data_IF_521990924566
#
_entry.id   IF_521990924566
#
_cell.length_a   1.000
_cell.length_b   1.000
_cell.length_c   1.000
_cell.angle_alpha   90.00
_cell.angle_beta   90.00
_cell.angle_gamma   90.00
#
_symmetry.space_group_name_H-M   'P 1'
#
loop_
_entity.id
_entity.type
_entity.pdbx_description
1 polymer ?
#
# COMPACT_ATOMS: atom_id res chain seq x y z
N UNK A 1 -28.53 -3.04 13.27
CA UNK A 1 -27.08 -2.25 12.70
C UNK A 1 -26.00 -3.00 11.55
N UNK A 2 -25.93 -2.53 10.71
CA UNK A 2 -25.18 -3.25 9.54
C UNK A 2 -23.78 -2.51 9.78
N UNK A 3 -22.61 -3.13 10.99
CA UNK A 3 -21.32 -2.70 10.71
C UNK A 3 -20.61 -3.35 9.85
N UNK A 4 -19.97 -2.30 9.15
CA UNK A 4 -19.34 -2.16 7.65
C UNK A 4 -17.93 -3.01 8.45
N UNK A 5 -17.41 -4.22 7.36
CA UNK A 5 -15.81 -4.82 8.10
C UNK A 5 -15.17 -3.55 7.51
N UNK A 6 -14.38 -3.62 8.64
CA UNK A 6 -12.96 -2.90 8.64
C UNK A 6 -12.42 -2.86 8.06
N UNK A 7 -12.09 -2.31 6.53
CA UNK A 7 -11.45 -2.84 5.44
C UNK A 7 -9.87 -2.74 5.48
N UNK A 8 -8.94 -2.69 6.82
CA UNK A 8 -8.31 -2.79 7.11
C UNK A 8 -7.99 -3.76 8.07
N UNK A 9 -7.18 -4.74 8.07
CA UNK A 9 -7.11 -5.72 8.97
C UNK A 9 -5.65 -6.36 8.84
N UNK A 10 -5.17 -6.99 9.96
CA UNK A 10 -4.30 -7.86 9.97
C UNK A 10 -4.25 -9.37 9.48
N UNK A 11 -3.85 -9.81 8.89
CA UNK A 11 -3.94 -11.30 8.56
C UNK A 11 -3.14 -12.23 9.69
N UNK A 12 -3.29 -13.26 9.60
CA UNK A 12 -2.39 -14.35 10.37
C UNK A 12 -1.13 -14.83 10.49
N UNK A 13 -0.57 -13.34 9.79
CA UNK A 13 0.77 -13.25 9.85
C UNK A 13 1.38 -12.04 10.52
N UNK A 14 0.64 -11.23 10.75
CA UNK A 14 0.45 -10.19 11.41
C UNK A 14 0.41 -8.65 10.30
N UNK A 15 0.54 -9.08 9.23
CA UNK A 15 0.57 -8.34 7.61
C UNK A 15 -0.72 -7.25 7.41
N UNK A 16 -0.56 -6.21 7.40
CA UNK A 16 -1.66 -5.31 7.02
C UNK A 16 -2.09 -5.93 5.83
N UNK A 17 -3.86 -5.99 5.60
CA UNK A 17 -4.26 -6.61 4.61
C UNK A 17 -5.43 -5.20 4.47
N UNK A 18 -5.46 -4.72 3.20
CA UNK A 18 -6.74 -3.86 2.58
C UNK A 18 -7.99 -4.67 1.79
N UNK A 19 -8.98 -4.86 2.48
CA UNK A 19 -10.27 -5.61 1.82
C UNK A 19 -11.36 -5.25 1.58
N UNK A 20 -12.01 -5.29 0.93
CA UNK A 20 -13.46 -5.28 0.80
C UNK A 20 -13.77 -3.54 -0.02
N UNK A 21 -12.99 -3.46 -0.43
CA UNK A 21 -13.46 -1.42 -0.88
C UNK A 21 -14.44 -1.86 -2.35
N UNK A 22 -15.31 -1.48 -1.58
CA UNK A 22 -16.07 -1.57 -2.89
C UNK A 22 -15.71 -0.90 -3.68
N UNK A 23 -15.54 -0.87 -4.73
CA UNK A 23 -14.92 -0.08 -6.10
C UNK A 23 -14.05 0.52 -6.08
N UNK A 24 -13.04 0.11 -4.96
CA UNK A 24 -12.03 0.63 -5.30
C UNK A 24 -10.51 -0.61 -5.79
N UNK A 25 -11.26 -1.46 -5.95
CA UNK A 25 -10.64 -2.87 -6.90
C UNK A 25 -10.28 -2.19 -8.46
N UNK A 26 -10.93 -0.67 -8.55
CA UNK A 26 -10.14 -0.32 -9.94
C UNK A 26 -9.85 1.49 -9.65
N UNK A 27 -9.48 1.20 -8.08
CA UNK A 27 -8.70 2.66 -7.94
C UNK A 27 -8.21 2.92 -8.96
N UNK A 28 -8.45 4.44 -9.71
CA UNK A 28 -8.05 4.56 -11.26
C UNK A 28 -6.22 5.25 -10.52
N UNK A 29 -5.54 4.53 -11.25
CA UNK A 29 -4.08 4.37 -10.44
C UNK A 29 -3.44 5.74 -11.63
N UNK A 30 -4.08 6.10 -11.97
CA UNK A 30 -3.11 7.08 -13.18
C UNK A 30 -2.43 6.88 -13.97
N UNK A 31 -0.85 7.04 -13.71
CA UNK A 31 0.24 6.83 -14.14
C UNK A 31 0.40 5.07 -13.18
N UNK A 32 -0.05 4.36 -12.36
CA UNK A 32 0.26 3.64 -11.94
C UNK A 32 -0.48 2.66 -12.29
N UNK A 33 -0.28 1.01 -12.86
CA UNK A 33 -1.05 -0.20 -12.73
C UNK A 33 -1.82 -0.34 -12.01
N UNK A 34 -3.13 -0.50 -12.39
CA UNK A 34 -4.31 -0.82 -11.32
C UNK A 34 -3.97 -2.49 -11.07
N UNK A 35 -4.07 -2.24 -9.36
CA UNK A 35 -3.74 -3.72 -8.45
C UNK A 35 -3.51 -2.89 -7.48
N UNK A 36 -2.77 -4.13 -6.29
CA UNK A 36 -3.19 -3.71 -4.59
C UNK A 36 -1.76 -2.94 -4.56
N UNK A 37 -0.59 -2.55 -5.52
CA UNK A 37 0.34 -2.15 -4.94
C UNK A 37 0.16 -0.42 -4.69
N UNK A 38 -0.52 0.16 -5.61
CA UNK A 38 -0.80 1.71 -5.45
C UNK A 38 -1.85 2.06 -4.48
N UNK A 39 -2.94 0.81 -3.63
CA UNK A 39 -3.66 0.76 -2.42
C UNK A 39 -2.59 0.95 -1.32
N UNK A 40 -1.62 0.25 -1.39
CA UNK A 40 -0.94 0.15 -0.63
C UNK A 40 -0.24 1.64 -0.22
N UNK A 41 0.51 2.66 -1.96
CA UNK A 41 1.13 4.14 -1.46
C UNK A 41 -0.02 4.84 -0.74
N UNK A 42 -1.61 4.53 -1.18
CA UNK A 42 -2.48 5.71 -0.69
C UNK A 42 -2.96 5.15 0.83
N UNK A 43 -2.62 3.83 0.96
CA UNK A 43 -3.21 3.43 2.79
C UNK A 43 -1.77 4.38 3.39
N UNK A 44 -0.30 4.00 3.05
CA UNK A 44 0.75 4.72 3.78
C UNK A 44 0.09 6.17 3.66
N UNK A 45 -0.29 7.03 2.82
CA UNK A 45 0.06 8.29 2.98
C UNK A 45 -1.26 8.97 3.47
N UNK A 46 -2.38 8.04 3.50
CA UNK A 46 -3.82 8.29 4.25
C UNK A 46 -3.32 7.91 6.11
N UNK A 47 -2.70 7.07 6.40
CA UNK A 47 -2.02 6.54 7.83
C UNK A 47 -1.17 7.80 8.16
N UNK A 48 0.10 7.81 7.40
CA UNK A 48 0.73 9.16 7.63
C UNK A 48 0.29 10.69 7.77
N UNK A 49 -1.20 10.73 7.38
CA UNK A 49 -1.67 12.02 7.61
C UNK A 49 -2.33 12.03 8.93
N UNK A 50 -2.94 10.91 9.65
CA UNK A 50 -3.78 10.60 10.72
C UNK A 50 -2.79 10.06 11.76
N UNK A 51 -1.45 9.94 11.54
CA UNK A 51 0.15 9.91 12.64
C UNK A 51 -0.05 8.17 13.07
N UNK A 52 -0.51 7.32 12.14
CA UNK A 52 -0.58 5.93 12.30
C UNK A 52 0.35 5.48 11.60
N UNK A 53 1.75 5.54 12.56
CA UNK A 53 2.81 5.02 11.68
C UNK A 53 2.91 3.69 11.56
N UNK A 54 2.65 2.81 12.54
CA UNK A 54 2.61 1.36 12.06
C UNK A 54 1.74 1.01 11.43
N UNK A 55 1.01 1.34 10.68
CA UNK A 55 -0.08 1.20 9.28
C UNK A 55 1.06 1.79 7.93
N UNK A 56 0.96 3.18 8.18
CA UNK A 56 2.26 4.00 7.67
C UNK A 56 3.43 2.95 7.04
N UNK A 57 4.42 2.48 7.78
CA UNK A 57 5.87 1.92 7.75
C UNK A 57 5.02 0.57 7.01
N UNK A 58 4.22 -0.15 7.28
CA UNK A 58 3.46 -1.51 6.80
C UNK A 58 3.27 -1.67 5.77
N UNK A 59 2.58 -0.53 5.24
CA UNK A 59 2.03 -0.44 4.03
C UNK A 59 2.91 0.37 2.89
N UNK A 60 4.52 1.17 3.51
CA UNK A 60 5.78 1.43 2.47
C UNK A 60 6.31 -0.08 2.34
N UNK A 61 6.30 -1.05 3.32
CA UNK A 61 7.41 -1.95 3.50
C UNK A 61 6.92 -2.95 2.23
N UNK A 62 5.45 -2.96 2.26
CA UNK A 62 4.77 -3.47 1.50
C UNK A 62 4.58 -3.40 0.01
N UNK A 63 4.82 -2.00 -0.24
CA UNK A 63 4.97 -1.04 -1.26
C UNK A 63 6.22 -1.37 -2.42
N UNK A 64 7.60 -1.30 -1.15
CA UNK A 64 8.72 -1.04 -1.91
C UNK A 64 9.45 -2.57 -1.60
N UNK A 65 9.25 -3.74 -1.62
CA UNK A 65 9.38 -4.55 -1.13
C UNK A 65 8.94 -5.99 -2.37
N UNK A 66 7.21 -5.53 -1.72
CA UNK A 66 6.51 -6.99 -2.48
C UNK A 66 5.73 -6.59 -3.78
N UNK A 67 5.29 -5.42 -3.64
CA UNK A 67 4.67 -4.63 -4.85
C UNK A 67 5.20 -4.15 -6.15
N UNK A 68 6.35 -3.45 -5.37
CA UNK A 68 6.80 -2.66 -6.37
C UNK A 68 8.68 -2.14 -5.87
N UNK A 69 9.09 -3.32 -6.46
CA UNK A 69 10.72 -3.83 -5.50
C UNK A 69 11.67 -2.84 -5.81
N UNK A 70 11.96 -2.00 -5.04
CA UNK A 70 12.62 -0.49 -5.55
C UNK A 70 14.51 -0.94 -4.91
N UNK A 71 15.32 -0.98 -6.23
CA UNK A 71 16.57 -1.06 -6.08
C UNK A 71 17.75 -0.23 -6.02
N UNK A 72 18.14 0.19 -5.30
CA UNK A 72 19.53 1.07 -4.92
C UNK A 72 20.15 1.46 -6.50
N UNK A 73 19.58 2.49 -6.85
CA UNK A 73 21.14 2.92 -7.82
C UNK A 73 22.53 3.33 -7.08
N UNK A 74 23.71 3.01 -7.84
CA UNK A 74 25.35 3.37 -7.08
C UNK A 74 25.22 4.79 -6.70
N UNK A 75 24.22 5.49 -7.21
CA UNK A 75 24.27 6.94 -7.28
C UNK A 75 23.75 7.47 -5.81
N UNK A 76 22.97 6.69 -5.05
CA UNK A 76 22.55 6.89 -3.92
C UNK A 76 20.80 7.72 -4.39
N UNK A 77 20.43 6.79 -5.46
CA UNK A 77 19.17 7.33 -6.14
C UNK A 77 18.33 5.79 -6.09
N UNK A 78 17.10 5.92 -5.31
CA UNK A 78 16.09 5.13 -5.33
C UNK A 78 15.02 4.54 -7.17
N UNK A 79 15.61 3.55 -7.63
CA UNK A 79 15.08 3.13 -8.87
C UNK A 79 14.18 2.14 -8.44
N UNK A 80 13.01 2.12 -9.47
CA UNK A 80 12.14 1.12 -9.35
C UNK A 80 12.74 -0.09 -10.73
N UNK A 81 12.36 -1.42 -10.56
CA UNK A 81 12.66 -1.89 -11.63
C UNK A 81 11.40 -2.00 -12.80
N UNK A 82 12.02 -1.74 -14.19
CA UNK A 82 10.92 -1.92 -15.14
C UNK A 82 10.27 -1.02 -15.51
N UNK A 83 10.83 0.30 -15.21
CA UNK A 83 10.43 1.89 -16.15
C UNK A 83 11.34 1.96 -17.13
#
# INVERSE_FOLDING_TARGET
MHTQPLNIKYDGKGEVVVRDLKGADKMDSGNYRAGEGPLRAFTAATAAEFGDEKICKEALDQLDNVFFPVEGAFSGSTCRQGI
#
